data_IF_904936453603
#
_entry.id   IF_904936453603
#
_cell.length_a   1.000
_cell.length_b   1.000
_cell.length_c   1.000
_cell.angle_alpha   90.00
_cell.angle_beta   90.00
_cell.angle_gamma   90.00
#
_symmetry.space_group_name_H-M   'P 1'
#
loop_
_entity.id
_entity.type
_entity.pdbx_description
1 polymer ?
#
# COMPACT_ATOMS: atom_id res chain seq x y z
N UNK A 1 0.25 65.93 -55.14
CA UNK A 1 1.13 66.51 -54.05
C UNK A 1 0.58 65.99 -52.94
N UNK A 2 1.37 65.36 -52.00
CA UNK A 2 1.23 65.36 -50.45
C UNK A 2 0.69 64.34 -50.13
N UNK A 3 1.51 63.51 -49.02
CA UNK A 3 2.60 63.23 -48.35
C UNK A 3 2.77 61.71 -47.43
N UNK A 4 4.32 61.66 -47.18
CA UNK A 4 4.49 60.30 -46.06
C UNK A 4 4.19 59.89 -45.39
N UNK A 5 4.55 58.54 -44.51
CA UNK A 5 4.02 57.59 -44.45
C UNK A 5 3.52 56.93 -43.14
N UNK A 6 3.35 55.77 -42.90
CA UNK A 6 3.96 54.84 -41.53
C UNK A 6 3.86 53.33 -41.55
N UNK A 7 4.74 53.03 -41.08
CA UNK A 7 5.10 51.53 -40.99
C UNK A 7 3.90 51.36 -39.51
N UNK A 8 3.93 49.84 -39.72
CA UNK A 8 3.27 48.98 -38.49
C UNK A 8 3.66 47.17 -38.51
N UNK A 9 4.88 47.25 -38.01
CA UNK A 9 5.57 45.33 -38.04
C UNK A 9 4.41 45.19 -36.89
N UNK A 10 3.39 44.48 -37.11
CA UNK A 10 3.27 43.42 -36.75
C UNK A 10 4.08 42.08 -36.62
N UNK A 11 4.51 42.60 -35.43
CA UNK A 11 5.38 41.37 -34.77
C UNK A 11 4.39 41.03 -33.55
N UNK A 12 3.18 39.43 -34.13
CA UNK A 12 2.59 39.21 -33.18
C UNK A 12 3.21 38.47 -32.25
N UNK A 13 3.35 39.02 -30.74
CA UNK A 13 3.90 38.78 -29.95
C UNK A 13 2.19 37.06 -29.65
N UNK A 14 3.45 36.25 -29.81
CA UNK A 14 2.73 35.22 -29.06
C UNK A 14 2.73 34.64 -27.58
N UNK A 15 2.48 35.63 -26.67
CA UNK A 15 2.87 35.64 -25.26
C UNK A 15 2.35 34.25 -25.17
N UNK A 16 3.36 33.38 -24.99
CA UNK A 16 2.75 32.07 -24.09
C UNK A 16 2.43 32.10 -22.85
N UNK A 17 0.63 32.32 -22.82
CA UNK A 17 -0.08 32.32 -21.64
C UNK A 17 0.41 30.89 -20.91
N UNK A 18 1.56 30.77 -20.52
CA UNK A 18 2.17 29.52 -19.45
C UNK A 18 0.49 29.57 -18.74
N UNK A 19 -0.64 28.96 -19.08
CA UNK A 19 -1.24 28.16 -18.14
C UNK A 19 -0.54 27.82 -17.22
N UNK A 20 -0.75 28.29 -15.84
CA UNK A 20 -0.94 27.40 -14.22
C UNK A 20 -1.21 26.44 -14.33
N UNK A 21 0.18 25.47 -14.40
CA UNK A 21 -0.62 24.25 -13.96
C UNK A 21 -0.90 23.89 -12.60
N UNK A 22 -1.89 23.82 -12.40
CA UNK A 22 -1.95 23.38 -10.59
C UNK A 22 -2.16 21.89 -10.97
N UNK A 23 -0.83 21.27 -9.89
CA UNK A 23 -0.93 19.81 -9.29
C UNK A 23 -2.33 19.53 -8.80
N UNK A 24 -3.00 18.42 -9.15
CA UNK A 24 -4.17 18.51 -8.53
C UNK A 24 -3.80 17.12 -7.41
N UNK A 25 -3.40 16.16 -7.70
CA UNK A 25 -2.88 15.32 -7.00
C UNK A 25 -1.03 14.83 -7.24
N UNK A 26 -0.58 14.47 -6.12
CA UNK A 26 1.05 14.32 -6.24
C UNK A 26 1.38 12.68 -6.45
N UNK A 27 1.76 12.01 -7.70
CA UNK A 27 1.91 10.72 -7.54
C UNK A 27 3.51 10.14 -6.87
N UNK A 28 3.02 9.52 -5.97
CA UNK A 28 4.35 8.86 -5.05
C UNK A 28 4.78 7.77 -5.47
N UNK A 29 4.21 7.25 -6.08
CA UNK A 29 4.98 5.76 -6.86
C UNK A 29 4.20 5.21 -7.93
N UNK A 30 4.63 4.67 -8.94
CA UNK A 30 4.05 3.89 -9.61
C UNK A 30 5.01 2.23 -9.32
N UNK A 31 3.67 1.52 -9.96
CA UNK A 31 4.33 -0.47 -9.88
C UNK A 31 3.65 -0.55 -11.19
N UNK A 32 4.50 -1.14 -12.04
CA UNK A 32 4.18 -1.29 -13.15
C UNK A 32 3.81 -0.09 -14.26
N UNK A 33 1.94 -0.57 -14.04
CA UNK A 33 1.73 0.48 -14.97
C UNK A 33 0.43 1.65 -14.36
N UNK A 34 0.50 0.89 -13.08
CA UNK A 34 -0.31 1.81 -11.77
C UNK A 34 0.32 2.97 -11.02
N UNK A 35 -0.15 3.98 -11.05
CA UNK A 35 0.58 5.31 -10.49
C UNK A 35 -0.44 5.18 -8.98
N UNK A 36 0.19 5.33 -8.21
CA UNK A 36 -0.04 5.26 -6.68
C UNK A 36 -0.17 7.01 -6.20
N UNK A 37 -0.97 7.65 -5.98
CA UNK A 37 -1.35 9.15 -5.73
C UNK A 37 -0.86 9.18 -4.20
N UNK A 38 -0.57 10.43 -3.51
CA UNK A 38 -0.89 11.15 -2.31
C UNK A 38 -2.07 11.05 -1.65
N UNK A 39 -2.87 11.32 -2.23
CA UNK A 39 -4.52 11.22 -1.94
C UNK A 39 -5.04 9.42 -1.99
N UNK A 40 -4.81 8.93 -2.86
CA UNK A 40 -4.74 6.95 -2.58
C UNK A 40 -3.91 6.69 -1.38
N UNK A 41 -3.14 6.93 -1.35
CA UNK A 41 -2.21 6.39 -0.14
C UNK A 41 -3.11 7.06 1.81
N UNK A 42 -3.57 8.35 1.41
CA UNK A 42 -3.89 8.68 2.10
C UNK A 42 -5.51 8.07 3.14
N UNK A 43 -6.08 8.32 1.73
CA UNK A 43 -7.65 7.27 1.80
C UNK A 43 -7.46 6.04 2.66
N UNK A 44 -6.78 5.15 1.75
CA UNK A 44 -6.49 3.87 2.49
C UNK A 44 -5.95 3.43 3.79
N UNK A 45 -4.91 4.58 3.85
CA UNK A 45 -4.55 4.69 5.53
C UNK A 45 -5.35 4.55 6.24
N UNK A 46 -6.17 5.48 6.33
CA UNK A 46 -7.43 6.13 6.89
C UNK A 46 -8.75 4.45 7.05
N UNK A 47 -8.89 3.91 6.37
CA UNK A 47 -9.50 2.59 5.69
C UNK A 47 -8.69 1.84 6.94
N UNK A 48 -7.54 1.06 6.49
CA UNK A 48 -6.91 0.48 7.39
C UNK A 48 -6.39 0.91 8.69
N UNK A 49 -5.90 2.21 9.44
CA UNK A 49 -6.42 2.25 10.64
C UNK A 49 -7.70 2.11 11.09
N UNK A 50 -9.03 2.47 10.25
CA UNK A 50 -10.14 2.22 10.93
C UNK A 50 -10.14 0.93 11.57
N UNK A 51 -9.98 0.32 9.90
CA UNK A 51 -10.14 -1.31 10.15
C UNK A 51 -9.64 -2.22 11.80
N UNK A 52 -7.97 -1.31 12.31
CA UNK A 52 -6.96 -1.75 12.80
C UNK A 52 -7.61 -1.04 14.43
N UNK A 53 -7.92 -0.14 14.84
CA UNK A 53 -8.51 0.43 15.87
C UNK A 53 -9.61 1.15 16.07
N UNK A 54 -10.83 0.85 15.18
CA UNK A 54 -12.07 1.06 15.41
C UNK A 54 -12.30 2.80 14.60
N UNK A 55 -13.36 3.23 14.79
CA UNK A 55 -14.20 4.52 14.33
C UNK A 55 -13.34 5.54 14.79
N UNK A 56 -12.96 5.51 15.94
CA UNK A 56 -11.86 6.17 16.31
C UNK A 56 -10.87 7.00 16.03
N UNK A 57 -10.37 6.19 14.74
CA UNK A 57 -8.88 6.60 14.45
C UNK A 57 -9.71 7.41 12.81
N UNK A 58 -11.05 7.41 12.61
CA UNK A 58 -11.34 8.51 11.54
C UNK A 58 -10.82 9.13 11.35
N UNK A 59 -10.64 10.18 12.63
CA UNK A 59 -9.87 11.41 12.59
C UNK A 59 -8.29 11.06 12.96
N UNK A 60 -8.27 10.52 12.73
CA UNK A 60 -6.42 9.95 13.38
C UNK A 60 -5.64 11.34 12.06
N UNK A 61 -4.80 11.60 12.90
CA UNK A 61 -3.59 12.66 12.07
C UNK A 61 -2.85 11.79 11.77
N UNK A 62 -2.36 11.83 10.10
CA UNK A 62 -1.70 11.11 8.97
C UNK A 62 -0.83 12.10 9.19
N UNK A 63 0.51 11.71 9.82
CA UNK A 63 1.67 12.34 9.44
C UNK A 63 2.32 11.34 8.65
N UNK A 64 3.23 12.13 7.89
CA UNK A 64 4.49 11.45 6.62
C UNK A 64 5.30 10.47 7.31
N UNK A 65 5.56 9.67 8.70
CA UNK A 65 5.50 8.56 8.85
C UNK A 65 4.83 7.42 8.74
N UNK A 66 3.61 7.81 9.00
CA UNK A 66 2.93 6.80 9.06
C UNK A 66 2.09 6.91 7.62
N UNK A 67 2.26 7.77 6.38
CA UNK A 67 2.09 7.65 5.37
C UNK A 67 2.89 7.07 4.18
N UNK A 68 4.07 7.26 5.27
CA UNK A 68 5.36 6.32 3.77
C UNK A 68 5.71 5.01 4.82
N UNK A 69 4.94 4.40 5.52
CA UNK A 69 4.98 3.27 6.19
C UNK A 69 3.45 2.76 5.18
N UNK A 70 1.97 3.06 5.18
CA UNK A 70 1.12 2.76 4.51
C UNK A 70 1.60 2.93 3.11
N UNK A 71 2.29 3.64 2.26
CA UNK A 71 2.79 3.52 1.12
C UNK A 71 3.69 2.64 0.56
N UNK A 72 4.40 1.85 1.73
CA UNK A 72 5.42 0.80 1.62
C UNK A 72 4.76 -0.52 1.65
N UNK A 73 3.76 -0.47 2.65
CA UNK A 73 2.40 -1.87 2.58
C UNK A 73 1.84 -1.79 0.90
N UNK A 74 0.95 -0.71 0.91
CA UNK A 74 0.77 -0.75 -0.42
C UNK A 74 1.64 -1.35 -1.99
N UNK A 75 2.68 -0.81 -1.89
CA UNK A 75 3.61 -1.33 -2.90
C UNK A 75 3.84 -2.79 -2.66
N UNK A 76 4.27 -3.41 -1.61
CA UNK A 76 4.37 -4.90 -1.28
C UNK A 76 3.04 -5.74 -1.82
N UNK A 77 1.42 -5.23 -1.72
CA UNK A 77 0.47 -5.51 -1.89
C UNK A 77 0.67 -5.24 -3.48
N UNK A 78 0.77 -3.98 -4.29
CA UNK A 78 0.61 -4.13 -5.95
C UNK A 78 1.23 -5.17 -6.32
N UNK A 79 2.57 -5.75 -5.46
CA UNK A 79 4.09 -6.52 -6.28
C UNK A 79 3.29 -7.83 -6.34
N UNK A 80 3.16 -7.99 -5.09
CA UNK A 80 2.36 -9.52 -5.09
C UNK A 80 0.95 -9.38 -5.81
N UNK A 81 0.26 -8.80 -6.33
CA UNK A 81 -1.17 -8.34 -6.89
C UNK A 81 -0.33 -9.00 -8.75
N UNK A 82 0.55 -8.36 -8.54
CA UNK A 82 1.13 -8.53 -9.99
C UNK A 82 1.99 -9.96 -10.38
N UNK A 83 2.29 -10.37 -9.21
CA UNK A 83 2.57 -11.84 -9.34
C UNK A 83 1.33 -13.03 -9.22
N UNK A 84 0.05 -12.51 -8.44
CA UNK A 84 -0.76 -13.49 -8.12
C UNK A 84 -1.51 -13.92 -10.07
N UNK A 85 -1.42 -12.09 -10.30
CA UNK A 85 -2.37 -12.05 -11.98
C UNK A 85 -0.86 -12.68 -12.98
N UNK A 86 0.35 -12.95 -13.02
CA UNK A 86 1.16 -13.67 -13.71
C UNK A 86 1.10 -15.12 -13.49
N UNK A 87 0.28 -16.20 -12.42
CA UNK A 87 0.08 -16.75 -12.40
C UNK A 87 -1.27 -16.92 -12.43
N UNK A 88 -2.40 -16.50 -12.63
CA UNK A 88 -3.63 -16.54 -13.05
C UNK A 88 -4.35 -17.08 -12.06
N UNK A 89 -3.74 -17.26 -10.51
CA UNK A 89 -4.81 -17.27 -9.11
C UNK A 89 -5.64 -16.73 -8.86
N UNK A 90 -7.03 -17.57 -8.95
CA UNK A 90 -8.29 -17.38 -8.38
C UNK A 90 -8.62 -15.82 -7.36
N UNK A 91 -9.85 -14.70 -7.80
CA UNK A 91 -9.47 -14.23 -6.75
C UNK A 91 -11.05 -13.97 -6.33
N UNK A 92 -10.91 -13.61 -5.16
CA UNK A 92 -12.19 -13.58 -4.38
C UNK A 92 -13.36 -13.37 -4.68
N UNK A 93 -14.69 -14.75 -3.72
CA UNK A 93 -15.69 -14.73 -4.00
C UNK A 93 -16.85 -13.62 -3.58
N UNK A 94 -17.39 -12.93 -5.08
CA UNK A 94 -17.89 -11.72 -4.11
C UNK A 94 -18.69 -11.21 -2.50
N UNK A 95 -19.19 -12.33 -2.63
CA UNK A 95 -19.95 -12.84 -0.83
C UNK A 95 -18.67 -12.17 0.22
N UNK A 96 -17.36 -12.99 -0.35
CA UNK A 96 -16.11 -12.64 0.73
C UNK A 96 -16.26 -11.26 0.71
N UNK A 97 -16.01 -10.20 -0.41
CA UNK A 97 -15.81 -9.01 0.09
C UNK A 97 -17.17 -7.95 0.50
N UNK A 98 -18.19 -8.69 0.21
CA UNK A 98 -19.45 -8.39 0.91
C UNK A 98 -19.13 -8.68 2.58
N UNK A 99 -18.31 -9.94 2.92
CA UNK A 99 -18.48 -9.91 4.15
C UNK A 99 -17.16 -9.00 4.76
N UNK A 100 -16.14 -8.66 4.34
CA UNK A 100 -15.11 -7.77 4.39
C UNK A 100 -15.76 -6.57 4.69
N UNK A 101 -16.61 -5.88 3.65
CA UNK A 101 -18.02 -4.62 4.13
C UNK A 101 -18.50 -4.48 5.26
N UNK A 102 -19.35 -5.90 5.30
CA UNK A 102 -19.89 -5.83 6.25
C UNK A 102 -19.40 -5.83 7.93
N UNK A 103 -17.93 -6.28 7.91
CA UNK A 103 -16.98 -6.00 8.94
C UNK A 103 -16.77 -5.02 9.76
N UNK A 104 -16.28 -3.94 8.56
CA UNK A 104 -15.77 -3.03 8.63
C UNK A 104 -16.73 -2.23 9.09
N UNK A 105 -18.22 -2.10 8.71
CA UNK A 105 -19.32 -1.43 8.96
C UNK A 105 -19.59 -1.42 10.53
N UNK A 106 -19.51 -2.84 10.82
CA UNK A 106 -19.95 -3.35 12.25
C UNK A 106 -19.24 -2.30 13.45
N UNK A 107 -17.92 -1.57 12.71
CA UNK A 107 -16.96 -1.30 13.96
C UNK A 107 -17.77 0.11 13.86
N UNK A 108 -18.54 0.73 13.51
CA UNK A 108 -19.21 2.09 13.42
C UNK A 108 -20.52 1.83 14.45
N UNK A 109 -20.62 2.92 14.82
CA UNK A 109 -22.12 2.79 16.21
C UNK A 109 -23.35 2.86 15.06
N UNK A 110 -23.33 3.56 14.27
CA UNK A 110 -23.91 3.67 13.38
C UNK A 110 -23.86 4.31 11.89
N UNK A 111 -24.95 3.21 10.98
CA UNK A 111 -24.80 3.57 9.39
C UNK A 111 -24.37 4.72 8.56
N UNK A 112 -24.70 5.99 9.79
CA UNK A 112 -24.91 7.14 8.98
C UNK A 112 -22.91 7.96 9.39
N UNK A 113 -22.74 7.36 10.32
CA UNK A 113 -21.07 7.50 10.71
C UNK A 113 -20.26 6.97 9.97
N UNK A 114 -20.75 5.23 9.49
CA UNK A 114 -20.21 4.73 8.20
C UNK A 114 -19.90 5.99 6.97
N UNK A 115 -21.15 5.99 6.52
CA UNK A 115 -21.47 6.91 5.37
C UNK A 115 -20.61 8.00 5.63
N UNK A 116 -20.54 8.95 6.65
CA UNK A 116 -19.48 10.09 7.07
C UNK A 116 -18.21 9.67 6.62
N UNK A 117 -17.74 8.30 6.80
CA UNK A 117 -16.58 8.13 7.20
C UNK A 117 -15.98 8.10 5.60
N UNK A 118 -16.77 6.93 4.99
CA UNK A 118 -16.36 6.95 3.45
C UNK A 118 -16.83 8.53 2.83
N UNK A 119 -17.28 9.51 3.32
CA UNK A 119 -17.14 10.61 2.35
C UNK A 119 -16.02 11.47 2.79
N UNK A 120 -15.64 11.15 3.85
CA UNK A 120 -14.63 12.22 4.73
C UNK A 120 -13.25 11.25 3.90
N UNK A 121 -13.00 10.32 2.89
CA UNK A 121 -12.30 9.61 2.70
C UNK A 121 -11.99 9.56 0.93
N UNK A 122 -13.31 10.11 0.39
CA UNK A 122 -13.66 9.86 -0.96
C UNK A 122 -13.52 8.74 -1.96
N UNK A 123 -14.27 8.07 -0.87
CA UNK A 123 -14.57 6.35 -1.15
C UNK A 123 -15.42 6.17 -1.19
N UNK A 124 -16.10 5.07 -2.30
CA UNK A 124 -17.14 4.19 -2.68
C UNK A 124 -17.22 3.34 -1.63
N UNK A 125 -18.21 2.24 -1.68
CA UNK A 125 -18.34 0.97 -1.28
C UNK A 125 -17.83 -0.09 -1.83
N UNK A 126 -17.57 0.47 -2.91
CA UNK A 126 -16.98 -0.56 -3.95
C UNK A 126 -15.71 -1.07 -3.95
N UNK A 127 -14.93 0.36 -3.94
CA UNK A 127 -13.49 1.27 -3.30
C UNK A 127 -13.12 0.61 -2.23
N UNK A 128 -13.76 1.29 -1.27
CA UNK A 128 -13.50 0.54 0.11
C UNK A 128 -13.26 -1.01 0.17
N UNK A 129 -14.14 -2.03 -0.66
CA UNK A 129 -14.23 -3.39 -0.68
C UNK A 129 -12.75 -3.58 -1.39
N UNK A 130 -12.77 -3.39 -2.66
CA UNK A 130 -11.24 -3.10 -2.94
C UNK A 130 -10.02 -3.27 -2.83
N UNK A 131 -9.72 -2.56 -1.71
CA UNK A 131 -9.22 -2.27 -0.98
C UNK A 131 -9.06 -3.63 0.33
N UNK A 132 -10.03 -3.54 1.11
CA UNK A 132 -10.43 -4.63 2.04
C UNK A 132 -9.94 -6.34 1.04
N UNK A 133 -10.53 -6.19 0.04
CA UNK A 133 -10.34 -7.62 -0.72
C UNK A 133 -8.75 -7.30 -1.20
N UNK A 134 -8.21 -6.76 -1.42
CA UNK A 134 -6.95 -6.47 -2.06
C UNK A 134 -5.86 -7.17 -0.71
N UNK A 135 -5.63 -6.73 0.34
CA UNK A 135 -5.54 -7.28 1.36
C UNK A 135 -5.54 -8.81 1.50
N UNK A 136 -6.79 -9.11 1.45
CA UNK A 136 -6.78 -10.41 2.06
C UNK A 136 -6.58 -11.59 1.28
N UNK A 137 -6.22 -10.99 0.04
CA UNK A 137 -5.89 -11.75 -1.08
C UNK A 137 -4.47 -12.13 -1.14
N UNK A 138 -3.59 -10.81 -0.94
CA UNK A 138 -2.32 -10.85 -0.64
C UNK A 138 -1.84 -11.76 0.50
N UNK A 139 -2.51 -11.49 1.72
CA UNK A 139 -2.05 -12.46 2.98
C UNK A 139 -2.73 -13.56 2.98
N UNK A 140 -3.86 -14.45 2.08
CA UNK A 140 -4.38 -15.35 1.91
C UNK A 140 -2.87 -16.27 1.02
N UNK A 141 -2.44 -15.24 -0.40
CA UNK A 141 -1.09 -16.20 -1.12
C UNK A 141 0.30 -16.29 -0.55
N UNK A 142 0.29 -14.82 0.71
CA UNK A 142 1.61 -15.41 1.29
C UNK A 142 1.60 -16.37 2.37
N UNK A 143 0.55 -16.80 3.04
CA UNK A 143 0.36 -17.66 3.87
C UNK A 143 0.19 -18.92 3.13
N UNK A 144 -0.18 -18.87 1.99
CA UNK A 144 -0.58 -20.80 1.32
C UNK A 144 0.78 -20.60 0.59
N UNK A 145 1.39 -20.03 0.28
CA UNK A 145 3.14 -19.81 -0.44
C UNK A 145 4.20 -19.95 0.90
N UNK A 146 4.18 -20.32 2.08
CA UNK A 146 5.07 -20.19 2.80
C UNK A 146 4.61 -20.87 4.04
N UNK A 147 3.64 -21.20 4.19
CA UNK A 147 3.25 -22.35 4.88
C UNK A 147 4.15 -23.57 5.07
N UNK A 148 4.25 -24.43 4.04
CA UNK A 148 4.34 -25.29 3.74
C UNK A 148 6.17 -25.21 3.94
N UNK A 149 6.86 -23.88 3.76
CA UNK A 149 8.22 -23.51 3.62
C UNK A 149 8.50 -22.88 4.54
N UNK A 150 7.69 -22.65 6.24
CA UNK A 150 7.90 -22.35 7.18
C UNK A 150 7.88 -23.72 8.32
N UNK A 151 7.37 -24.88 7.96
CA UNK A 151 7.21 -26.03 8.83
C UNK A 151 8.64 -26.53 9.23
N UNK A 152 9.28 -26.25 11.15
CA UNK A 152 10.05 -25.94 11.22
C UNK A 152 10.26 -28.10 10.84
N UNK A 153 11.80 -28.28 10.54
CA UNK A 153 11.81 -29.80 11.01
C UNK A 153 12.52 -30.10 12.22
N UNK A 154 12.35 -31.49 12.86
CA UNK A 154 12.76 -31.67 14.40
C UNK A 154 14.42 -31.59 14.39
N UNK A 155 15.14 -31.87 13.00
CA UNK A 155 16.29 -31.76 12.92
C UNK A 155 16.42 -30.11 13.35
N UNK A 156 16.00 -29.49 13.16
CA UNK A 156 16.22 -27.87 12.76
C UNK A 156 15.73 -27.51 14.52
N UNK A 157 14.97 -28.09 14.64
CA UNK A 157 14.79 -27.81 16.43
C UNK A 157 16.17 -28.89 17.40
N UNK A 158 16.45 -29.86 17.15
CA UNK A 158 17.51 -30.77 17.95
C UNK A 158 18.69 -29.39 17.61
N UNK A 159 18.88 -29.06 16.38
CA UNK A 159 20.39 -28.24 16.27
C UNK A 159 19.99 -27.33 17.11
N UNK A 160 18.92 -26.14 17.26
CA UNK A 160 18.77 -25.32 17.90
C UNK A 160 18.55 -25.72 19.42
N UNK A 161 18.27 -26.56 20.05
CA UNK A 161 18.08 -27.52 21.10
C UNK A 161 19.54 -27.79 22.00
N UNK A 162 20.38 -28.18 20.85
CA UNK A 162 21.87 -28.51 20.90
C UNK A 162 22.51 -28.13 22.13
N UNK A 163 22.75 -28.94 23.56
CA UNK A 163 23.77 -28.10 24.53
C UNK A 163 23.25 -27.48 25.47
N UNK A 164 21.62 -27.07 25.28
CA UNK A 164 20.60 -26.58 26.09
C UNK A 164 19.53 -28.28 26.92
N UNK A 165 19.74 -27.99 28.27
CA UNK A 165 18.72 -29.05 28.82
C UNK A 165 17.50 -28.03 29.08
N UNK A 166 16.45 -28.08 27.97
CA UNK A 166 15.36 -27.44 27.73
C UNK A 166 14.48 -28.84 28.53
N UNK A 167 13.83 -28.31 29.14
CA UNK A 167 11.78 -28.68 29.35
C UNK A 167 10.91 -29.07 28.10
N UNK A 168 9.97 -29.55 27.99
CA UNK A 168 8.90 -30.10 26.78
C UNK A 168 8.36 -28.38 26.54
N UNK A 169 7.78 -27.80 27.81
CA UNK A 169 7.46 -26.13 27.50
C UNK A 169 8.07 -25.47 27.06
N UNK A 170 9.59 -25.32 27.02
CA UNK A 170 10.70 -24.40 26.87
C UNK A 170 10.99 -25.11 25.13
N UNK A 171 10.67 -25.83 24.83
CA UNK A 171 11.14 -26.65 23.59
C UNK A 171 10.08 -26.75 22.41
N UNK A 172 8.56 -25.68 22.99
CA UNK A 172 7.43 -26.04 22.44
C UNK A 172 7.72 -24.38 22.51
N UNK A 173 7.95 -23.51 23.27
CA UNK A 173 8.45 -21.74 23.01
C UNK A 173 9.56 -22.05 21.92
N UNK A 174 10.49 -22.63 21.83
CA UNK A 174 11.72 -22.25 20.82
C UNK A 174 11.29 -22.42 19.21
N UNK A 175 10.12 -24.07 19.29
CA UNK A 175 9.28 -24.79 18.36
C UNK A 175 9.19 -22.95 17.20
N UNK A 176 8.17 -22.64 18.73
CA UNK A 176 7.36 -21.19 18.07
C UNK A 176 8.03 -20.28 17.31
N UNK A 177 8.99 -20.11 18.44
CA UNK A 177 10.01 -18.87 18.20
C UNK A 177 10.34 -19.37 16.70
N UNK A 178 11.11 -20.45 16.56
CA UNK A 178 12.48 -20.55 15.45
C UNK A 178 11.44 -20.54 14.11
N UNK A 179 9.50 -21.58 14.62
CA UNK A 179 9.24 -21.32 13.07
C UNK A 179 7.97 -19.79 12.57
N UNK A 180 8.71 -18.99 13.75
CA UNK A 180 7.93 -17.38 13.54
C UNK A 180 9.43 -16.78 12.98
N UNK A 181 10.57 -17.23 13.22
CA UNK A 181 11.82 -16.30 12.30
C UNK A 181 12.13 -17.55 11.04
N UNK A 182 11.59 -18.49 11.16
CA UNK A 182 11.92 -19.19 9.75
C UNK A 182 10.65 -18.39 8.58
N UNK A 183 9.52 -17.95 8.90
CA UNK A 183 8.31 -17.54 8.14
C UNK A 183 8.82 -16.16 7.88
N UNK A 184 9.61 -15.14 8.64
CA UNK A 184 9.83 -13.87 8.39
C UNK A 184 10.54 -14.12 7.79
N UNK A 185 11.46 -14.70 7.73
CA UNK A 185 13.11 -14.82 7.05
C UNK A 185 12.21 -14.97 5.42
N UNK A 186 12.07 -16.08 5.38
CA UNK A 186 11.44 -16.44 3.96
C UNK A 186 10.42 -15.74 3.37
N UNK A 187 9.38 -14.82 4.07
CA UNK A 187 8.48 -13.37 3.67
C UNK A 187 9.14 -12.42 3.66
N UNK A 188 10.11 -12.16 3.99
CA UNK A 188 11.10 -11.27 3.34
C UNK A 188 12.34 -11.59 2.29
N UNK A 189 12.42 -13.07 2.12
CA UNK A 189 13.13 -13.17 1.00
C UNK A 189 11.87 -13.07 -0.26
N UNK A 190 11.28 -13.87 0.08
CA UNK A 190 10.00 -13.71 -1.27
C UNK A 190 9.84 -12.32 -1.50
N UNK A 191 8.99 -11.24 -0.88
CA UNK A 191 8.93 -10.23 -1.18
C UNK A 191 10.07 -9.50 -2.35
N UNK A 192 11.71 -9.64 -1.30
CA UNK A 192 12.44 -8.92 -2.03
C UNK A 192 13.01 -9.73 -3.58
N UNK A 193 12.53 -10.62 -3.23
CA UNK A 193 12.42 -11.52 -5.15
C UNK A 193 10.92 -11.09 -6.00
N UNK A 194 10.15 -10.61 -5.36
CA UNK A 194 9.00 -10.22 -5.89
C UNK A 194 9.46 -8.74 -6.73
N UNK A 195 9.66 -8.16 -5.40
CA UNK A 195 9.86 -6.47 -5.67
C UNK A 195 11.36 -6.52 -6.81
N UNK A 196 12.39 -7.26 -7.03
CA UNK A 196 13.21 -7.18 -8.11
C UNK A 196 12.58 -7.58 -9.57
N UNK A 197 11.55 -8.39 -9.00
CA UNK A 197 10.75 -8.81 -10.62
C UNK A 197 9.71 -7.90 -11.11
N UNK A 198 9.38 -6.90 -10.16
CA UNK A 198 7.89 -5.61 -10.32
C UNK A 198 9.04 -4.15 -11.04
N UNK A 199 8.54 -3.69 -11.98
CA UNK A 199 8.95 -2.41 -12.07
C UNK A 199 8.37 -1.63 -10.97
N UNK A 200 9.16 -1.27 -9.60
CA UNK A 200 8.89 0.10 -9.11
C UNK A 200 9.95 1.17 -8.99
N UNK A 201 9.00 2.35 -9.09
CA UNK A 201 9.41 3.70 -8.86
C UNK A 201 8.92 4.03 -7.86
N UNK A 202 9.73 4.98 -6.77
CA UNK A 202 9.15 5.80 -6.45
C UNK A 202 9.59 7.09 -6.00
N UNK A 203 8.95 7.96 -6.42
CA UNK A 203 8.77 9.92 -6.66
C UNK A 203 9.19 10.33 -5.72
N UNK A 204 7.74 10.15 -4.29
CA UNK A 204 8.23 10.77 -2.72
C UNK A 204 8.41 9.40 -2.03
N UNK A 205 8.77 9.37 -1.14
CA UNK A 205 8.82 8.07 -0.58
C UNK A 205 8.05 8.04 0.87
N UNK A 206 8.37 9.72 1.28
CA UNK A 206 7.45 10.15 2.43
C UNK A 206 8.37 9.98 3.51
N UNK A 207 9.22 9.51 3.72
CA UNK A 207 10.19 9.27 4.82
C UNK A 207 11.38 10.65 5.52
N UNK A 208 11.48 10.92 3.91
CA UNK A 208 12.61 12.17 3.69
C UNK A 208 11.68 13.76 4.05
N UNK A 209 12.42 14.47 4.97
CA UNK A 209 12.45 15.69 5.47
C UNK A 209 12.25 16.25 4.14
N UNK A 210 11.37 16.73 3.42
CA UNK A 210 11.15 17.56 2.06
C UNK A 210 12.59 18.15 1.35
N UNK A 211 13.65 17.31 0.63
CA UNK A 211 14.18 17.48 -0.31
C UNK A 211 13.49 17.48 -1.58
N UNK A 212 12.67 18.52 -1.68
CA UNK A 212 12.46 19.37 -3.27
C UNK A 212 13.88 19.63 -3.93
N UNK A 213 14.96 18.55 -4.08
CA UNK A 213 15.82 18.84 -5.65
C UNK A 213 15.10 19.84 -6.36
N UNK A 214 15.97 21.30 -5.98
CA UNK A 214 15.66 22.30 -6.90
C UNK A 214 16.29 21.78 -8.25
N UNK A 215 15.16 21.95 -9.35
CA UNK A 215 15.93 21.50 -10.16
C UNK A 215 17.27 22.30 -10.85
N UNK A 216 18.40 21.41 -11.80
CA UNK A 216 18.88 22.07 -12.59
C UNK A 216 18.34 21.96 -14.23
#
# INVERSE_FOLDING_TARGET
MRAFPIAALVAAAFSARAAERQLLDEVVAVVDAHSITLSEVAAETRVRLVEAQGPSATNATLDRRILAASLRKTLEERIVLSEMQRLKLFDLEPGEIDALLAKLRALFPSRAEYDAFARSVELTDEEIGAILARELRVARYLDNRLKLAAQLRDSELEEAARGKNLTEAQREQLREQLAQEKYQRLLRELLADLRRRATVRVLDPLDAEGTVAAGQ
#
